data_IF_728951926223
#
_entry.id   IF_728951926223
#
_cell.length_a   1.000
_cell.length_b   1.000
_cell.length_c   1.000
_cell.angle_alpha   90.00
_cell.angle_beta   90.00
_cell.angle_gamma   90.00
#
_symmetry.space_group_name_H-M   'P 1'
#
loop_
_entity.id
_entity.type
_entity.pdbx_description
1 polymer ?
2 non-polymer ?
3 non-polymer ?
4 non-polymer ?
5 non-polymer ?
6 non-polymer ?
7 water ?
#
# COMPACT_ATOMS: atom_id res chain seq x y z
N UNK A 1 -10.53 7.56 -4.17
CA UNK A 1 -10.22 6.11 -4.38
C UNK A 1 -8.70 5.92 -4.69
N UNK A 2 -8.32 5.16 -5.72
CA UNK A 2 -6.93 4.66 -5.86
C UNK A 2 -5.94 5.55 -6.63
N UNK A 3 -6.39 6.70 -7.14
CA UNK A 3 -5.61 7.47 -8.13
C UNK A 3 -4.31 8.03 -7.53
N UNK A 4 -4.43 8.65 -6.35
CA UNK A 4 -3.29 9.29 -5.70
C UNK A 4 -2.25 8.26 -5.26
N UNK A 5 -2.71 7.14 -4.69
CA UNK A 5 -1.80 6.07 -4.24
C UNK A 5 -0.99 5.48 -5.40
N UNK A 6 -1.68 5.20 -6.51
CA UNK A 6 -1.06 4.78 -7.76
C UNK A 6 -0.01 5.74 -8.25
N UNK A 7 -0.31 7.04 -8.18
CA UNK A 7 0.67 8.05 -8.56
C UNK A 7 1.86 8.00 -7.60
N UNK A 8 1.59 7.90 -6.30
CA UNK A 8 2.66 7.82 -5.29
C UNK A 8 3.55 6.59 -5.54
N UNK A 9 2.94 5.44 -5.81
CA UNK A 9 3.71 4.21 -6.06
C UNK A 9 4.65 4.39 -7.25
N UNK A 10 4.11 4.88 -8.36
CA UNK A 10 4.90 5.11 -9.57
C UNK A 10 6.07 6.06 -9.32
N UNK A 11 5.80 7.17 -8.65
CA UNK A 11 6.87 8.12 -8.30
C UNK A 11 7.98 7.49 -7.46
N UNK A 12 7.62 6.69 -6.45
CA UNK A 12 8.61 6.12 -5.54
C UNK A 12 9.30 4.85 -6.04
N UNK A 13 8.66 4.08 -6.92
CA UNK A 13 9.23 2.80 -7.36
C UNK A 13 9.70 2.74 -8.82
N UNK A 14 9.29 3.70 -9.65
CA UNK A 14 9.55 3.63 -11.09
C UNK A 14 8.74 2.60 -11.86
N UNK A 15 7.84 1.88 -11.19
CA UNK A 15 6.98 0.88 -11.82
C UNK A 15 5.56 1.40 -11.84
N UNK A 16 4.76 0.88 -12.76
CA UNK A 16 3.32 1.12 -12.75
C UNK A 16 2.68 0.52 -11.48
N UNK A 17 1.63 1.17 -10.98
CA UNK A 17 0.86 0.64 -9.85
C UNK A 17 0.18 -0.71 -10.14
N UNK A 18 -0.01 -1.01 -11.43
CA UNK A 18 -0.47 -2.32 -11.90
C UNK A 18 0.46 -3.46 -11.49
N UNK A 19 1.76 -3.17 -11.40
CA UNK A 19 2.75 -4.16 -10.96
C UNK A 19 2.64 -4.57 -9.49
N UNK A 20 1.95 -3.76 -8.69
CA UNK A 20 1.65 -4.09 -7.30
C UNK A 20 0.20 -4.52 -7.09
N UNK A 21 -0.56 -4.65 -8.17
CA UNK A 21 -1.94 -5.14 -8.08
C UNK A 21 -1.89 -6.66 -8.18
N UNK A 22 -2.60 -7.31 -7.26
CA UNK A 22 -2.58 -8.77 -7.10
C UNK A 22 -1.19 -9.35 -6.88
N UNK A 23 -0.28 -8.54 -6.35
CA UNK A 23 1.06 -9.04 -6.05
C UNK A 23 0.96 -9.87 -4.79
N UNK A 24 1.50 -11.07 -4.85
CA UNK A 24 1.53 -11.97 -3.71
C UNK A 24 0.15 -12.21 -3.15
N UNK A 25 0.09 -12.29 -1.82
CA UNK A 25 -1.12 -12.63 -1.11
C UNK A 25 -1.84 -11.45 -0.47
N UNK A 26 -1.21 -10.27 -0.42
CA UNK A 26 -1.83 -9.10 0.22
C UNK A 26 -2.05 -7.86 -0.65
N UNK A 27 -1.28 -7.68 -1.72
CA UNK A 27 -1.42 -6.48 -2.54
C UNK A 27 -2.62 -6.61 -3.50
N UNK A 28 -3.55 -5.66 -3.41
CA UNK A 28 -4.84 -5.75 -4.10
C UNK A 28 -5.91 -5.87 -3.03
N UNK A 29 -7.17 -6.00 -3.42
CA UNK A 29 -8.26 -6.00 -2.44
C UNK A 29 -8.16 -7.21 -1.49
N UNK A 30 -8.37 -6.96 -0.20
CA UNK A 30 -8.30 -8.01 0.82
C UNK A 30 -6.90 -8.59 0.95
N UNK A 31 -6.84 -9.91 1.11
CA UNK A 31 -5.58 -10.61 1.36
C UNK A 31 -5.73 -11.53 2.55
N UNK A 32 -4.92 -12.57 2.58
CA UNK A 32 -5.01 -13.62 3.61
C UNK A 32 -3.79 -14.52 3.54
N UNK A 33 -3.65 -15.38 4.55
CA UNK A 33 -2.58 -16.38 4.63
C UNK A 33 -1.22 -15.69 4.84
N UNK A 34 -0.10 -16.36 4.59
CA UNK A 34 1.20 -15.78 4.93
C UNK A 34 1.77 -14.99 3.74
N UNK A 35 2.29 -13.77 3.98
CA UNK A 35 2.90 -12.97 2.92
C UNK A 35 4.05 -13.69 2.24
N UNK A 36 4.13 -13.59 0.92
CA UNK A 36 5.16 -14.31 0.15
C UNK A 36 6.55 -13.71 0.26
N UNK A 37 6.65 -12.40 0.49
CA UNK A 37 7.93 -11.69 0.51
C UNK A 37 7.78 -10.29 1.16
N UNK A 38 8.87 -9.52 1.22
CA UNK A 38 8.90 -8.21 1.91
C UNK A 38 7.94 -7.19 1.30
N UNK A 39 7.92 -7.10 -0.02
CA UNK A 39 6.91 -6.31 -0.73
C UNK A 39 5.48 -6.65 -0.27
N UNK A 40 5.19 -7.94 -0.13
CA UNK A 40 3.86 -8.41 0.28
C UNK A 40 3.56 -7.98 1.73
N UNK A 41 4.58 -8.04 2.60
CA UNK A 41 4.45 -7.52 3.96
C UNK A 41 4.05 -6.04 3.96
N UNK A 42 4.66 -5.23 3.09
CA UNK A 42 4.24 -3.83 2.93
C UNK A 42 2.74 -3.73 2.79
N UNK A 43 2.17 -4.59 1.95
CA UNK A 43 0.73 -4.61 1.71
C UNK A 43 -0.08 -5.12 2.91
N UNK A 44 0.45 -6.13 3.61
CA UNK A 44 -0.14 -6.59 4.87
C UNK A 44 -0.19 -5.46 5.90
N UNK A 45 0.94 -4.79 6.11
CA UNK A 45 0.99 -3.61 6.98
C UNK A 45 0.02 -2.50 6.51
N UNK A 46 -0.04 -2.25 5.21
CA UNK A 46 -0.93 -1.23 4.64
C UNK A 46 -2.40 -1.55 4.92
N UNK A 47 -2.78 -2.81 4.74
CA UNK A 47 -4.11 -3.29 5.14
C UNK A 47 -4.41 -3.03 6.62
N UNK A 48 -3.43 -3.32 7.47
CA UNK A 48 -3.53 -3.02 8.90
C UNK A 48 -3.72 -1.52 9.15
N UNK A 49 -2.93 -0.72 8.44
CA UNK A 49 -3.02 0.74 8.51
C UNK A 49 -4.44 1.22 8.20
N UNK A 50 -5.00 0.74 7.10
CA UNK A 50 -6.36 1.11 6.72
C UNK A 50 -7.41 0.67 7.77
N UNK A 51 -7.26 -0.54 8.33
CA UNK A 51 -8.13 -1.00 9.41
C UNK A 51 -8.12 -0.09 10.63
N UNK A 52 -6.93 0.37 11.02
CA UNK A 52 -6.81 1.38 12.09
C UNK A 52 -7.59 2.65 11.74
N UNK A 53 -7.47 3.12 10.50
CA UNK A 53 -8.17 4.35 10.10
C UNK A 53 -9.69 4.18 10.10
N UNK A 54 -10.15 3.00 9.71
CA UNK A 54 -11.59 2.67 9.76
C UNK A 54 -12.12 2.67 11.19
N UNK A 55 -11.36 2.14 12.14
CA UNK A 55 -11.73 2.21 13.56
C UNK A 55 -11.78 3.65 14.09
N UNK A 56 -10.95 4.53 13.54
CA UNK A 56 -11.01 5.97 13.86
C UNK A 56 -12.19 6.73 13.22
N UNK A 57 -12.97 6.08 12.36
CA UNK A 57 -14.12 6.70 11.70
C UNK A 57 -13.79 7.26 10.32
N UNK A 58 -12.57 7.01 9.82
CA UNK A 58 -12.17 7.44 8.47
C UNK A 58 -12.61 6.41 7.46
N UNK A 59 -12.55 6.78 6.19
CA UNK A 59 -12.85 5.87 5.08
C UNK A 59 -11.67 5.80 4.10
N UNK A 60 -10.53 5.22 4.53
CA UNK A 60 -9.29 5.35 3.74
C UNK A 60 -9.38 4.85 2.30
N UNK A 61 -10.25 3.88 2.03
CA UNK A 61 -10.51 3.42 0.66
C UNK A 61 -11.01 4.52 -0.27
N UNK A 62 -11.69 5.52 0.29
CA UNK A 62 -12.27 6.61 -0.49
C UNK A 62 -11.62 8.00 -0.29
N UNK A 63 -10.90 8.23 0.81
CA UNK A 63 -10.36 9.57 1.12
C UNK A 63 -9.50 10.10 -0.04
N UNK A 64 -9.67 11.38 -0.36
CA UNK A 64 -8.85 12.08 -1.35
C UNK A 64 -7.90 12.99 -0.59
N UNK A 65 -6.60 12.82 -0.80
CA UNK A 65 -5.58 13.65 -0.15
C UNK A 65 -4.71 14.35 -1.20
N UNK A 66 -3.78 15.16 -0.72
CA UNK A 66 -2.79 15.83 -1.56
C UNK A 66 -1.41 15.42 -1.10
N UNK A 67 -0.48 15.36 -2.04
CA UNK A 67 0.90 15.10 -1.72
C UNK A 67 1.85 15.61 -2.79
N UNK A 68 3.09 15.86 -2.35
CA UNK A 68 4.21 16.19 -3.23
C UNK A 68 5.41 15.37 -2.82
N UNK A 69 6.40 15.34 -3.71
CA UNK A 69 7.64 14.62 -3.52
C UNK A 69 8.81 15.55 -3.85
N UNK A 70 9.49 16.02 -2.81
CA UNK A 70 10.73 16.78 -2.96
C UNK A 70 11.90 15.80 -2.79
N UNK A 71 13.06 16.33 -2.43
CA UNK A 71 14.26 15.54 -2.22
C UNK A 71 14.29 15.00 -0.80
N UNK A 72 13.74 15.75 0.15
CA UNK A 72 13.68 15.30 1.55
C UNK A 72 12.47 14.40 1.88
N UNK A 73 11.63 14.10 0.88
CA UNK A 73 10.66 13.02 1.00
C UNK A 73 9.28 13.30 0.45
N UNK A 74 8.31 12.56 0.99
CA UNK A 74 6.92 12.68 0.60
C UNK A 74 6.26 13.61 1.60
N UNK A 75 5.62 14.66 1.09
CA UNK A 75 4.87 15.57 1.96
C UNK A 75 3.37 15.32 1.80
N UNK A 76 2.69 15.07 2.91
CA UNK A 76 1.27 14.71 2.92
C UNK A 76 0.43 15.90 3.34
N UNK A 77 -0.77 16.01 2.78
CA UNK A 77 -1.67 17.10 3.12
C UNK A 77 -3.11 16.77 2.76
N UNK A 78 -4.02 17.62 3.24
CA UNK A 78 -5.45 17.41 3.07
C UNK A 78 -6.22 18.29 4.03
N UNK A 79 -7.49 18.51 3.71
CA UNK A 79 -8.35 19.37 4.53
C UNK A 79 -8.68 18.72 5.86
N UNK A 80 -8.87 17.39 5.87
CA UNK A 80 -9.24 16.66 7.08
C UNK A 80 -8.11 15.77 7.59
N UNK A 81 -8.15 15.48 8.88
CA UNK A 81 -7.20 14.58 9.50
C UNK A 81 -7.28 13.17 8.88
N UNK A 82 -8.47 12.71 8.53
CA UNK A 82 -8.63 11.42 7.85
C UNK A 82 -7.91 11.34 6.50
N UNK A 83 -7.93 12.44 5.74
CA UNK A 83 -7.22 12.51 4.46
C UNK A 83 -5.71 12.45 4.69
N UNK A 84 -5.22 13.19 5.68
CA UNK A 84 -3.79 13.21 6.01
C UNK A 84 -3.33 11.85 6.55
N UNK A 85 -4.17 11.20 7.35
CA UNK A 85 -3.90 9.82 7.83
C UNK A 85 -3.80 8.79 6.71
N UNK A 86 -4.73 8.86 5.77
CA UNK A 86 -4.72 7.98 4.61
C UNK A 86 -3.44 8.15 3.81
N UNK A 87 -3.03 9.41 3.63
CA UNK A 87 -1.77 9.73 2.96
C UNK A 87 -0.56 9.16 3.70
N UNK A 88 -0.60 9.22 5.04
CA UNK A 88 0.46 8.62 5.85
C UNK A 88 0.54 7.09 5.70
N UNK A 89 -0.60 6.41 5.74
CA UNK A 89 -0.65 4.97 5.43
C UNK A 89 -0.04 4.67 4.04
N UNK A 90 -0.46 5.41 3.02
CA UNK A 90 0.03 5.20 1.65
C UNK A 90 1.54 5.48 1.53
N UNK A 91 1.97 6.57 2.15
CA UNK A 91 3.37 6.98 2.16
C UNK A 91 4.26 5.86 2.69
N UNK A 92 3.91 5.32 3.85
CA UNK A 92 4.68 4.24 4.47
C UNK A 92 4.78 3.03 3.54
N UNK A 93 3.68 2.69 2.87
CA UNK A 93 3.64 1.61 1.89
C UNK A 93 4.49 1.85 0.64
N UNK A 94 4.44 3.07 0.10
CA UNK A 94 5.18 3.40 -1.11
C UNK A 94 6.68 3.38 -0.82
N UNK A 95 7.05 3.88 0.36
CA UNK A 95 8.43 3.81 0.86
C UNK A 95 8.86 2.38 1.13
N UNK A 96 7.95 1.59 1.70
CA UNK A 96 8.22 0.17 1.91
C UNK A 96 8.48 -0.53 0.56
N UNK A 97 7.67 -0.24 -0.45
CA UNK A 97 7.88 -0.81 -1.79
C UNK A 97 9.26 -0.44 -2.37
N UNK A 98 9.60 0.85 -2.31
CA UNK A 98 10.89 1.35 -2.80
C UNK A 98 12.06 0.66 -2.11
N UNK A 99 12.00 0.63 -0.79
CA UNK A 99 13.04 0.03 0.04
C UNK A 99 13.31 -1.45 -0.33
N UNK A 100 12.25 -2.16 -0.70
CA UNK A 100 12.34 -3.57 -1.06
C UNK A 100 12.34 -3.82 -2.56
N UNK A 101 12.73 -2.82 -3.35
CA UNK A 101 12.81 -3.02 -4.80
C UNK A 101 13.73 -4.17 -5.19
N UNK A 102 14.81 -4.38 -4.42
CA UNK A 102 15.79 -5.44 -4.66
C UNK A 102 15.29 -6.88 -4.64
N UNK A 103 14.17 -7.14 -3.96
CA UNK A 103 13.58 -8.49 -3.90
C UNK A 103 12.23 -8.60 -4.60
N UNK A 104 11.79 -7.53 -5.26
CA UNK A 104 10.59 -7.58 -6.08
C UNK A 104 10.78 -8.65 -7.15
N UNK A 105 9.83 -9.59 -7.22
CA UNK A 105 9.88 -10.70 -8.17
C UNK A 105 8.62 -10.71 -9.03
N UNK A 106 8.80 -10.68 -10.36
CA UNK A 106 7.68 -10.68 -11.31
C UNK A 106 6.81 -11.93 -11.24
N UNK A 107 7.39 -13.06 -10.84
CA UNK A 107 6.62 -14.28 -10.62
C UNK A 107 5.47 -14.12 -9.60
N UNK A 108 5.60 -13.19 -8.65
CA UNK A 108 4.53 -12.94 -7.67
C UNK A 108 3.48 -11.95 -8.15
N UNK A 109 3.73 -11.24 -9.24
CA UNK A 109 2.71 -10.38 -9.85
C UNK A 109 1.55 -11.25 -10.36
N UNK A 110 0.33 -10.79 -10.11
CA UNK A 110 -0.89 -11.51 -10.50
C UNK A 110 -0.93 -12.93 -9.91
N UNK A 111 -0.69 -13.02 -8.61
CA UNK A 111 -0.49 -14.30 -7.94
C UNK A 111 -1.81 -15.04 -7.79
N UNK A 112 -1.89 -16.31 -8.25
CA UNK A 112 -3.13 -17.07 -8.04
C UNK A 112 -3.41 -17.32 -6.55
N UNK A 113 -4.65 -17.06 -6.14
CA UNK A 113 -5.02 -17.02 -4.73
C UNK A 113 -4.95 -18.41 -4.07
N UNK A 114 -5.17 -19.46 -4.87
CA UNK A 114 -4.95 -20.85 -4.42
C UNK A 114 -3.55 -21.13 -3.87
N UNK A 115 -2.54 -20.39 -4.34
CA UNK A 115 -1.17 -20.55 -3.84
C UNK A 115 -0.92 -19.89 -2.48
N UNK A 116 -1.86 -19.08 -1.99
CA UNK A 116 -1.74 -18.49 -0.65
C UNK A 116 -2.12 -19.52 0.42
N UNK A 117 -1.15 -19.91 1.24
CA UNK A 117 -1.32 -20.91 2.30
C UNK A 117 -0.66 -20.45 3.62
N UNK A 118 -0.94 -21.19 4.69
CA UNK A 118 -0.42 -20.88 6.02
C UNK A 118 -1.40 -20.08 6.86
N UNK A 119 -0.95 -19.64 8.04
CA UNK A 119 -1.77 -18.77 8.86
C UNK A 119 -1.72 -17.34 8.34
N UNK A 120 -2.66 -16.54 8.81
CA UNK A 120 -2.72 -15.11 8.56
C UNK A 120 -2.06 -14.43 9.75
N UNK A 121 -0.90 -13.77 9.55
CA UNK A 121 -0.28 -13.04 10.66
C UNK A 121 -1.15 -11.86 11.12
N UNK A 122 -1.20 -11.59 12.44
CA UNK A 122 -2.08 -10.55 12.94
C UNK A 122 -1.46 -9.18 12.69
N UNK A 123 -2.25 -8.12 12.84
CA UNK A 123 -1.70 -6.76 12.68
C UNK A 123 -0.78 -6.43 13.84
X LIG B 1 -8.25 -3.11 0.49
X LIG B 1 -7.02 -3.21 0.28
X LIG B 1 -6.36 -4.26 0.38
X LIG B 1 -6.24 -1.93 -0.09
X LIG B 1 -5.15 -2.24 -0.99
X LIG B 1 -5.25 -2.15 -2.36
X LIG B 1 -6.50 -2.14 -3.00
X LIG B 1 -6.55 -2.06 -4.37
X LIG B 1 -5.35 -2.00 -5.07
X LIG B 1 -4.17 -2.02 -4.44
X LIG B 1 -4.09 -2.09 -3.08
X LIG B 1 -2.76 -2.10 -2.78
X LIG B 1 -2.19 -2.17 -1.54
X LIG B 1 -1.39 -1.34 -1.10
X LIG B 1 -2.55 -3.36 -0.65
X LIG B 1 -3.32 -4.25 -1.00
X LIG B 1 -2.02 -3.32 0.56
X LIG B 1 -2.08 -2.01 -3.93
X LIG B 1 -0.55 -1.98 -4.05
X LIG B 1 -2.94 -1.95 -4.96
X LIG B 1 -2.67 -1.86 -6.47
X LIG B 1 -2.93 -0.51 -6.95
X LIG B 1 -3.67 -0.13 -8.13
X LIG B 1 -4.28 -1.05 -9.01
X LIG B 1 -5.00 -0.63 -10.14
X LIG B 1 -5.13 0.72 -10.45
X LIG B 1 -4.54 1.66 -9.61
X LIG B 1 -3.82 1.24 -8.48
X LIG B 1 -3.27 2.23 -7.69
X LIG B 1 -2.55 1.88 -6.56
X LIG B 1 -2.38 0.55 -6.20
X LIG C 1 -4.60 -5.91 0.33
X LIG D 1 -1.10 6.11 10.13
X LIG D 1 -0.10 6.95 10.70
X LIG D 1 -1.55 5.00 11.11
X LIG D 1 -0.42 4.26 11.59
X LIG D 1 -2.31 5.57 12.29
X LIG D 1 -2.85 4.50 13.08
X LIG E 1 -4.55 -9.14 8.14
X LIG E 1 -4.15 -8.89 9.54
X LIG E 1 -6.26 -9.11 8.03
X LIG E 1 -4.11 -7.78 7.19
X LIG F 1 -12.08 17.96 0.53
#
# INVERSE_FOLDING_TARGET
NLVQFGVMIEKMTGKSALQYNDYGCYCGIGGSHWPVDQTDWCCHAHDCCYGRLEKLGCEPKLEKYLFSVSERGIFCAGRTTCQRLTCECDKRAALCFRRNLGTYNRKYAHYPNKLCTGPTPPC
7W9 OAM CAL OAN CAK OAJ CAA CAB CAC CAD CAE CAF CAI CAO OAQ CAP OAS NAR CAH CBE NAG CAT CAU CAZ CBD CBC CBB CBA CAY CAX CAW CAV
CA CA
GOL C1 O1 C2 O2 C3 O3
DMS S O C1 C2
CL CL
#
